data_IF_003237344363
#
_entry.id   IF_003237344363
#
_cell.length_a   1.000
_cell.length_b   1.000
_cell.length_c   1.000
_cell.angle_alpha   90.00
_cell.angle_beta   90.00
_cell.angle_gamma   90.00
#
_symmetry.space_group_name_H-M   'P 1'
#
loop_
_entity.id
_entity.type
_entity.pdbx_description
1 polymer ?
#
# COMPACT_ATOMS: atom_id res chain seq x y z
N UNK A 1 -5.98 17.51 -17.33
CA UNK A 1 -6.94 16.98 -16.59
C UNK A 1 -6.79 15.80 -16.12
N UNK A 2 -6.53 15.48 -14.82
CA UNK A 2 -6.22 13.97 -14.49
C UNK A 2 -7.52 13.68 -14.04
N UNK A 3 -7.68 12.15 -14.22
CA UNK A 3 -8.79 11.43 -14.18
C UNK A 3 -8.16 11.54 -12.53
N UNK A 4 -9.79 12.10 -12.04
CA UNK A 4 -9.78 11.40 -10.45
C UNK A 4 -9.53 10.04 -10.26
N UNK A 5 -8.99 9.31 -8.99
CA UNK A 5 -8.77 8.05 -8.82
C UNK A 5 -9.99 7.26 -8.71
N UNK A 6 -10.67 6.81 -9.29
CA UNK A 6 -11.29 5.96 -8.95
C UNK A 6 -11.85 5.51 -7.13
N UNK A 7 -13.03 5.48 -7.06
CA UNK A 7 -13.20 4.88 -5.35
C UNK A 7 -12.80 3.43 -5.66
N UNK A 8 -12.35 3.21 -4.52
CA UNK A 8 -12.08 1.52 -4.41
C UNK A 8 -13.53 0.79 -4.31
N UNK A 9 -13.75 -0.08 -5.02
CA UNK A 9 -14.93 -0.75 -5.49
C UNK A 9 -14.91 -2.05 -4.39
N UNK A 10 -16.13 -2.22 -3.34
CA UNK A 10 -15.83 -3.03 -2.32
C UNK A 10 -16.65 -4.38 -2.81
N UNK A 11 -16.15 -5.51 -3.01
CA UNK A 11 -17.77 -6.70 -3.34
C UNK A 11 -17.08 -7.49 -2.60
N UNK A 12 -18.43 -7.83 -1.98
CA UNK A 12 -18.58 -8.89 -0.73
C UNK A 12 -19.16 -10.37 -1.18
N UNK A 13 -18.49 -11.37 -1.51
CA UNK A 13 -19.56 -12.10 -1.99
C UNK A 13 -19.43 -13.71 -0.24
N UNK A 14 -20.51 -13.45 0.37
CA UNK A 14 -20.22 -14.69 1.65
C UNK A 14 -19.67 -14.11 2.69
N UNK A 15 -18.32 -15.02 3.05
CA UNK A 15 -17.62 -14.86 3.44
C UNK A 15 -16.35 -13.84 2.68
N UNK A 16 -16.02 -13.84 1.53
CA UNK A 16 -14.93 -13.18 1.15
C UNK A 16 -15.02 -12.17 0.61
N UNK A 17 -14.49 -11.10 0.72
CA UNK A 17 -14.23 -9.77 0.44
C UNK A 17 -12.98 -9.38 -0.38
N UNK A 18 -13.23 -8.43 -1.11
CA UNK A 18 -12.31 -8.06 -2.40
C UNK A 18 -12.61 -6.43 -2.21
N UNK A 19 -10.89 -5.57 -2.25
CA UNK A 19 -10.93 -4.01 -2.27
C UNK A 19 -10.29 -4.30 -3.82
N UNK A 20 -11.14 -3.08 -4.63
CA UNK A 20 -10.40 -3.18 -6.22
C UNK A 20 -10.17 -1.51 -6.32
N UNK A 21 -8.86 -1.09 -6.62
CA UNK A 21 -8.53 0.47 -6.54
C UNK A 21 -7.79 0.37 -7.84
N UNK A 22 -7.78 1.01 -8.57
CA UNK A 22 -6.92 1.74 -9.59
C UNK A 22 -6.56 3.27 -10.11
N UNK A 23 -5.14 3.27 -10.24
CA UNK A 23 -4.53 5.01 -9.67
C UNK A 23 -3.72 5.08 -10.83
N UNK A 24 -3.85 6.23 -11.84
CA UNK A 24 -2.80 6.14 -13.21
C UNK A 24 -1.52 7.31 -12.13
N UNK A 25 -0.41 7.20 -12.02
CA UNK A 25 0.72 7.53 -11.51
C UNK A 25 1.83 7.47 -13.08
N UNK A 26 2.19 8.82 -13.07
CA UNK A 26 3.11 9.25 -13.79
C UNK A 26 4.56 9.36 -13.72
N UNK A 27 4.86 8.02 -13.19
CA UNK A 27 6.22 7.47 -13.45
C UNK A 27 6.67 5.86 -13.87
N UNK A 28 7.83 5.88 -13.85
CA UNK A 28 7.96 4.18 -14.51
C UNK A 28 7.87 3.64 -13.65
N UNK A 29 7.73 2.30 -14.12
CA UNK A 29 7.79 0.95 -13.21
C UNK A 29 8.65 0.79 -12.57
N UNK A 30 9.66 0.71 -12.62
CA UNK A 30 10.71 0.44 -12.13
C UNK A 30 11.12 1.83 -10.84
N UNK A 31 10.84 3.02 -11.24
CA UNK A 31 10.64 4.32 -10.11
C UNK A 31 9.81 3.55 -9.25
N UNK A 32 8.49 3.30 -9.43
CA UNK A 32 7.29 2.92 -8.37
C UNK A 32 7.88 1.83 -7.78
N UNK A 33 8.50 0.89 -8.41
CA UNK A 33 9.11 -0.77 -7.71
C UNK A 33 10.29 -0.38 -6.34
N UNK A 34 10.79 0.77 -6.94
CA UNK A 34 11.84 1.16 -6.05
C UNK A 34 11.33 1.86 -4.32
N UNK A 35 10.42 2.51 -4.75
CA UNK A 35 9.73 3.12 -3.63
C UNK A 35 9.02 1.87 -3.03
N UNK A 36 8.07 1.16 -3.66
CA UNK A 36 7.30 -0.10 -2.80
C UNK A 36 8.11 -0.79 -2.46
N UNK A 37 9.28 -1.40 -3.11
CA UNK A 37 10.58 -2.00 -1.99
C UNK A 37 11.22 -1.25 -0.73
N UNK A 38 11.33 -0.01 -0.91
CA UNK A 38 11.60 0.86 0.15
C UNK A 38 11.43 0.98 0.96
N UNK A 39 10.92 -0.22 2.51
CA UNK A 39 10.55 -0.01 3.50
C UNK A 39 10.73 0.61 3.99
N UNK A 40 11.65 1.23 4.42
CA UNK A 40 12.63 2.08 5.36
C UNK A 40 11.49 3.69 5.44
N UNK A 41 10.82 3.52 4.24
CA UNK A 41 10.47 5.13 3.52
C UNK A 41 8.94 5.07 3.32
N UNK A 42 8.25 3.73 4.03
CA UNK A 42 6.81 3.36 4.44
C UNK A 42 6.27 4.93 4.91
N UNK A 43 6.62 4.89 6.31
CA UNK A 43 5.98 6.19 7.40
C UNK A 43 6.20 7.43 6.84
N UNK A 44 7.02 7.47 5.32
CA UNK A 44 6.74 8.87 4.78
C UNK A 44 5.63 9.69 4.16
N UNK A 45 4.92 8.31 3.63
CA UNK A 45 3.41 8.51 2.71
C UNK A 45 2.34 7.53 2.63
N UNK A 46 2.61 6.31 3.66
CA UNK A 46 1.92 5.89 3.90
C UNK A 46 1.28 5.78 5.67
N UNK A 47 0.39 6.44 5.72
CA UNK A 47 -0.29 6.98 6.86
C UNK A 47 -0.45 6.05 7.79
N UNK A 48 -1.01 4.88 7.45
CA UNK A 48 -1.55 3.32 8.29
C UNK A 48 0.61 2.66 8.53
N UNK A 49 1.28 2.63 7.83
CA UNK A 49 2.22 1.96 7.40
C UNK A 49 3.71 2.56 8.47
N UNK A 50 3.78 2.51 9.94
CA UNK A 50 4.78 3.24 10.70
C UNK A 50 6.04 2.63 10.26
N UNK A 51 6.20 1.10 10.28
CA UNK A 51 7.44 0.51 10.04
C UNK A 51 7.06 -0.81 9.07
N UNK A 52 8.06 -1.35 8.69
CA UNK A 52 8.23 -2.61 8.24
C UNK A 52 9.47 -3.27 8.93
N UNK A 53 9.37 -4.37 9.38
CA UNK A 53 10.85 -4.50 9.76
C UNK A 53 10.76 -6.56 8.90
N UNK A 54 11.61 -6.80 8.80
CA UNK A 54 12.49 -8.07 8.38
C UNK A 54 12.88 -8.13 6.94
N UNK A 55 12.92 -8.76 6.24
CA UNK A 55 13.89 -9.14 5.14
C UNK A 55 14.06 -8.49 4.08
N UNK A 56 14.76 -8.47 3.15
CA UNK A 56 15.10 -7.76 1.72
C UNK A 56 14.20 -8.14 1.00
N UNK A 57 13.24 -7.58 0.04
CA UNK A 57 12.41 -7.74 -0.51
C UNK A 57 12.47 -8.53 -1.57
N UNK A 58 12.59 -9.83 -1.55
CA UNK A 58 12.60 -11.20 -2.07
C UNK A 58 11.45 -12.05 -2.16
N UNK A 59 11.33 -13.02 -2.94
CA UNK A 59 10.14 -14.13 -2.94
C UNK A 59 10.30 -15.04 -1.70
N UNK A 60 9.69 -15.75 -0.97
CA UNK A 60 9.36 -16.46 0.23
C UNK A 60 9.95 -15.44 1.90
N UNK A 61 10.85 -14.35 1.43
CA UNK A 61 10.74 -13.85 2.97
C UNK A 61 9.87 -12.84 3.64
N UNK A 62 9.87 -13.48 4.47
CA UNK A 62 8.85 -12.64 5.66
C UNK A 62 9.32 -11.27 6.00
N UNK A 63 7.98 -10.40 5.81
CA UNK A 63 8.13 -8.84 6.42
C UNK A 63 6.97 -8.57 7.53
N UNK A 64 7.46 -8.28 9.07
CA UNK A 64 6.28 -7.75 9.72
C UNK A 64 5.86 -6.35 9.42
N UNK A 65 5.04 -5.98 9.52
CA UNK A 65 4.10 -4.55 9.32
C UNK A 65 3.94 -4.16 10.83
N UNK A 66 4.25 -2.95 11.14
CA UNK A 66 3.85 -1.90 12.20
C UNK A 66 2.84 -0.95 11.81
N UNK A 67 1.49 -1.08 11.98
CA UNK A 67 0.46 -0.40 11.58
C UNK A 67 0.25 1.00 12.35
N UNK A 68 -0.20 1.85 12.67
CA UNK A 68 0.13 2.95 13.14
C UNK A 68 -1.45 2.63 13.48
N UNK A 69 -2.13 4.01 14.50
CA UNK A 69 -3.04 4.27 14.67
C UNK A 69 -3.76 5.00 13.47
N UNK A 70 -5.25 4.29 13.63
CA UNK A 70 -5.94 5.19 13.32
C UNK A 70 -6.32 6.35 12.67
N UNK A 71 -5.59 7.82 12.12
CA UNK A 71 -6.06 8.96 12.78
C UNK A 71 -7.36 9.29 12.18
N UNK A 72 -8.29 8.72 11.41
CA UNK A 72 -9.57 9.17 11.37
C UNK A 72 -10.70 8.76 12.08
N UNK A 73 -10.54 8.09 13.39
CA UNK A 73 -11.28 8.06 14.64
C UNK A 73 -10.89 8.91 15.76
N UNK A 74 -10.51 9.94 15.76
CA UNK A 74 -10.47 10.79 16.53
C UNK A 74 -11.44 12.06 16.14
#
# INVERSE_FOLDING_TARGET
MGEQPSLPEYRKFGRTAELYSEIRIMATPGRIWEILTGFQQYAKWDPFIRAIEGGVPAEGAGITANPGPREDLA
#
